data_IF_659213551271
#
_entry.id   IF_659213551271
#
_cell.length_a   1.000
_cell.length_b   1.000
_cell.length_c   1.000
_cell.angle_alpha   90.00
_cell.angle_beta   90.00
_cell.angle_gamma   90.00
#
_symmetry.space_group_name_H-M   'P 1'
#
loop_
_entity.id
_entity.type
_entity.pdbx_description
1 polymer ?
#
# COMPACT_ATOMS: atom_id res chain seq x y z
N UNK A 1 14.29 -40.27 -34.82
CA UNK A 1 13.33 -40.69 -33.12
C UNK A 1 13.03 -42.17 -32.83
N UNK A 2 13.86 -43.00 -31.96
CA UNK A 2 13.04 -44.26 -31.72
C UNK A 2 12.27 -44.31 -30.97
N UNK A 3 11.12 -45.00 -32.29
CA UNK A 3 9.57 -45.11 -31.30
C UNK A 3 9.87 -46.38 -30.27
N UNK A 4 9.52 -45.72 -29.05
CA UNK A 4 8.93 -47.17 -28.21
C UNK A 4 7.42 -47.44 -28.21
N UNK A 5 7.55 -48.71 -28.22
CA UNK A 5 6.52 -49.79 -27.79
C UNK A 5 5.45 -49.10 -26.58
N UNK A 6 4.28 -49.67 -26.94
CA UNK A 6 3.70 -48.85 -25.85
C UNK A 6 4.33 -50.08 -24.24
N UNK A 7 4.72 -51.31 -24.15
CA UNK A 7 5.20 -52.50 -23.20
C UNK A 7 6.57 -52.11 -23.25
N UNK A 8 7.45 -51.18 -23.85
CA UNK A 8 8.92 -50.78 -23.83
C UNK A 8 8.82 -49.68 -22.95
N UNK A 9 7.85 -48.64 -23.22
CA UNK A 9 7.18 -47.46 -22.23
C UNK A 9 7.15 -47.94 -21.18
N UNK A 10 6.22 -48.63 -21.36
CA UNK A 10 5.75 -49.10 -19.65
C UNK A 10 7.18 -49.85 -18.77
N UNK A 11 7.93 -50.82 -19.15
CA UNK A 11 8.83 -51.51 -18.69
C UNK A 11 10.09 -49.90 -18.13
N UNK A 12 10.32 -49.40 -18.91
CA UNK A 12 11.15 -48.00 -18.75
C UNK A 12 10.83 -47.34 -17.78
N UNK A 13 9.32 -46.55 -17.85
CA UNK A 13 8.54 -45.97 -16.46
C UNK A 13 8.66 -46.87 -15.32
N UNK A 14 8.81 -48.19 -15.45
CA UNK A 14 8.90 -48.89 -13.78
C UNK A 14 10.12 -49.00 -13.30
N UNK A 15 10.65 -48.76 -14.48
CA UNK A 15 12.21 -48.72 -14.09
C UNK A 15 12.86 -47.11 -13.26
N UNK A 16 11.71 -46.09 -13.39
CA UNK A 16 11.81 -45.13 -12.68
C UNK A 16 11.63 -45.07 -11.23
N UNK A 17 12.55 -44.43 -10.71
CA UNK A 17 12.08 -44.37 -8.92
C UNK A 17 10.95 -43.85 -8.73
N UNK A 18 9.65 -44.01 -8.49
CA UNK A 18 8.60 -43.54 -7.83
C UNK A 18 8.65 -42.36 -6.51
N UNK A 19 7.94 -41.03 -7.73
CA UNK A 19 7.81 -40.01 -6.62
C UNK A 19 7.03 -39.04 -6.71
N UNK A 20 6.40 -39.01 -5.41
CA UNK A 20 4.88 -39.01 -5.08
C UNK A 20 5.15 -36.98 -5.07
N UNK A 21 4.01 -36.59 -5.60
CA UNK A 21 4.16 -34.79 -5.37
C UNK A 21 2.69 -35.03 -4.26
N UNK A 22 3.08 -32.92 -3.73
CA UNK A 22 1.74 -32.92 -2.86
C UNK A 22 1.43 -31.43 -3.29
N UNK A 23 0.58 -30.76 -2.94
CA UNK A 23 -0.13 -29.33 -3.40
C UNK A 23 -0.30 -28.23 -2.36
N UNK A 24 -0.38 -27.36 -2.10
CA UNK A 24 -0.81 -26.84 -1.04
C UNK A 24 -1.03 -25.53 -1.72
N UNK A 25 -1.74 -24.51 -0.42
CA UNK A 25 -2.40 -22.94 -0.31
C UNK A 25 -2.02 -22.08 0.25
N UNK A 26 -0.72 -20.85 0.16
CA UNK A 26 -0.53 -20.09 0.54
C UNK A 26 -1.92 -19.11 0.57
N UNK A 27 -3.11 -18.31 1.45
CA UNK A 27 -4.17 -17.66 1.85
C UNK A 27 -4.11 -16.77 2.74
N UNK A 28 -3.75 -15.90 1.83
CA UNK A 28 -4.17 -14.99 2.79
C UNK A 28 -4.98 -13.70 2.71
N UNK A 29 -5.32 -13.21 3.75
CA UNK A 29 -6.73 -12.52 4.03
C UNK A 29 -6.03 -10.72 3.57
N UNK A 30 -6.95 -9.62 3.46
CA UNK A 30 -6.75 -8.19 3.19
C UNK A 30 -6.13 -7.93 4.15
N UNK A 31 -5.48 -8.05 4.97
CA UNK A 31 -5.15 -7.45 6.41
C UNK A 31 -3.35 -7.61 5.87
N UNK A 32 -3.01 -9.22 5.30
CA UNK A 32 -1.90 -9.95 4.47
C UNK A 32 -1.80 -10.61 5.75
N UNK A 33 -2.36 -11.54 6.74
CA UNK A 33 -2.54 -12.30 7.21
C UNK A 33 -2.46 -13.61 6.73
N UNK A 34 -1.50 -14.69 6.83
CA UNK A 34 -1.71 -16.43 6.06
C UNK A 34 -2.65 -16.87 6.68
N UNK A 35 -3.67 -18.29 6.25
CA UNK A 35 -4.02 -19.03 7.00
C UNK A 35 -3.34 -19.62 7.09
N UNK A 36 -2.89 -20.70 8.27
CA UNK A 36 -2.35 -21.80 8.51
C UNK A 36 -3.82 -22.54 9.40
N UNK A 37 -3.17 -24.24 9.13
CA UNK A 37 -4.07 -25.32 9.59
C UNK A 37 -3.51 -26.54 10.47
N UNK A 38 -3.97 -26.39 11.22
CA UNK A 38 -3.17 -27.52 12.57
C UNK A 38 -4.05 -29.01 12.07
N UNK A 39 -3.45 -30.11 11.08
CA UNK A 39 -4.14 -30.83 11.24
C UNK A 39 -3.74 -32.54 12.63
N UNK A 40 -4.44 -32.81 12.88
CA UNK A 40 -5.04 -33.90 13.86
C UNK A 40 -3.82 -34.73 13.81
N UNK A 41 -2.99 -35.21 13.13
CA UNK A 41 -1.63 -35.79 13.23
C UNK A 41 -0.67 -35.48 13.07
N UNK A 42 -0.22 -34.00 12.92
CA UNK A 42 0.95 -33.72 12.67
C UNK A 42 1.01 -32.61 14.08
N UNK A 43 2.35 -32.45 14.26
CA UNK A 43 2.49 -31.35 15.12
C UNK A 43 2.98 -30.03 14.64
N UNK A 44 3.34 -29.95 13.56
CA UNK A 44 3.82 -28.41 13.16
C UNK A 44 2.30 -27.98 12.68
N UNK A 45 1.78 -26.77 12.11
CA UNK A 45 1.24 -25.88 11.55
C UNK A 45 1.50 -25.86 10.14
N UNK A 46 0.66 -25.59 9.47
CA UNK A 46 0.96 -25.63 7.90
C UNK A 46 0.09 -25.64 7.22
N UNK A 47 -0.15 -25.01 5.89
CA UNK A 47 -0.68 -24.60 4.59
C UNK A 47 -2.14 -26.21 4.42
N UNK A 48 -3.11 -25.19 4.45
CA UNK A 48 -4.11 -26.69 3.68
C UNK A 48 -3.61 -26.90 2.44
N UNK A 49 -3.32 -28.20 2.19
CA UNK A 49 -2.87 -28.92 1.25
C UNK A 49 -2.69 -30.23 1.35
N UNK A 50 -2.70 -30.86 0.71
CA UNK A 50 -1.74 -32.56 0.49
C UNK A 50 -1.95 -33.18 -0.50
N UNK A 51 -1.45 -34.74 -0.80
CA UNK A 51 -1.19 -35.22 -1.89
C UNK A 51 -2.10 -35.10 -3.29
N UNK A 52 -1.32 -35.21 -4.36
CA UNK A 52 -1.79 -35.14 -5.86
C UNK A 52 -2.42 -36.55 -6.12
N UNK A 53 -3.73 -36.90 -6.14
CA UNK A 53 -3.93 -37.91 -7.07
C UNK A 53 -3.41 -38.76 -8.26
N UNK A 54 -3.81 -40.10 -8.49
CA UNK A 54 -3.48 -40.37 -10.16
C UNK A 54 -4.70 -39.68 -10.74
N UNK A 55 -3.70 -39.00 -12.00
CA UNK A 55 -4.65 -38.47 -12.93
C UNK A 55 -4.90 -36.84 -12.86
N UNK A 56 -4.74 -36.39 -11.47
CA UNK A 56 -5.27 -34.98 -10.88
C UNK A 56 -3.54 -34.37 -11.41
N UNK A 57 -4.02 -32.73 -11.59
CA UNK A 57 -3.04 -31.91 -11.41
C UNK A 57 -2.22 -31.19 -10.38
N UNK A 58 -1.33 -31.02 -9.88
CA UNK A 58 -0.68 -30.27 -8.28
C UNK A 58 -1.75 -29.05 -8.84
N UNK A 59 -2.41 -28.23 -9.28
CA UNK A 59 -3.25 -27.25 -9.26
C UNK A 59 -4.57 -27.93 -9.35
N UNK A 60 -4.95 -28.39 -9.65
CA UNK A 60 -6.17 -28.89 -9.01
C UNK A 60 -6.71 -29.81 -7.85
N UNK A 61 -5.43 -30.81 -7.23
CA UNK A 61 -5.08 -30.75 -6.28
C UNK A 61 -5.50 -30.07 -4.95
N UNK A 62 -4.36 -28.55 -5.27
CA UNK A 62 -4.63 -27.53 -4.34
C UNK A 62 -6.04 -26.95 -4.09
N UNK A 63 -7.14 -27.04 -5.47
CA UNK A 63 -8.03 -26.36 -5.04
C UNK A 63 -8.68 -27.66 -4.39
N UNK A 64 -8.84 -28.64 -4.72
CA UNK A 64 -9.61 -29.71 -3.87
C UNK A 64 -9.17 -29.82 -2.56
N UNK A 65 -7.98 -29.71 -2.36
CA UNK A 65 -7.31 -29.83 -0.74
C UNK A 65 -8.39 -28.77 0.00
N UNK A 66 -8.01 -27.61 -0.18
CA UNK A 66 -8.61 -26.01 0.29
C UNK A 66 -9.88 -26.53 0.46
N UNK A 67 -10.87 -26.96 -0.42
CA UNK A 67 -12.23 -27.18 -0.26
C UNK A 67 -12.64 -28.22 0.66
N UNK A 68 -11.94 -29.51 1.11
CA UNK A 68 -12.12 -30.63 1.82
C UNK A 68 -11.90 -29.92 2.97
N UNK A 69 -10.46 -29.69 3.47
CA UNK A 69 -9.61 -29.10 4.62
C UNK A 69 -10.46 -27.64 5.30
N UNK A 70 -10.90 -26.54 4.15
CA UNK A 70 -11.00 -25.44 4.72
C UNK A 70 -12.44 -24.91 4.38
N UNK A 71 -13.43 -25.41 3.15
CA UNK A 71 -14.68 -25.08 3.09
C UNK A 71 -14.45 -24.20 1.75
N UNK A 72 -13.06 -23.76 1.20
CA UNK A 72 -12.95 -22.15 0.57
C UNK A 72 -13.47 -22.88 -1.01
N UNK A 73 -13.75 -22.36 -1.56
CA UNK A 73 -14.03 -22.26 -2.71
C UNK A 73 -13.06 -21.37 -3.50
N UNK A 74 -12.25 -22.00 -4.29
CA UNK A 74 -11.23 -21.35 -5.35
C UNK A 74 -11.31 -21.85 -6.60
N UNK A 75 -11.01 -20.85 -7.72
CA UNK A 75 -10.84 -21.14 -8.81
C UNK A 75 -9.58 -21.35 -9.60
N UNK A 76 -9.18 -22.04 -10.48
CA UNK A 76 -7.58 -22.43 -10.67
C UNK A 76 -7.20 -21.17 -11.39
N UNK A 77 -8.09 -20.09 -11.71
CA UNK A 77 -7.04 -19.11 -11.86
C UNK A 77 -7.25 -17.82 -11.38
N UNK A 78 -7.27 -18.05 -9.85
CA UNK A 78 -7.32 -17.29 -8.94
C UNK A 78 -5.66 -17.95 -8.00
N UNK A 79 -4.87 -18.99 -8.59
CA UNK A 79 -3.77 -19.65 -7.91
C UNK A 79 -2.73 -19.15 -8.76
N UNK A 80 -1.68 -18.53 -8.20
CA UNK A 80 -0.52 -18.25 -8.55
C UNK A 80 0.63 -19.30 -7.87
N UNK A 81 1.43 -20.22 -8.92
CA UNK A 81 2.53 -20.30 -8.39
C UNK A 81 3.45 -20.11 -7.47
N UNK A 82 3.59 -20.17 -6.08
CA UNK A 82 4.65 -19.33 -5.48
C UNK A 82 6.09 -19.82 -5.22
N UNK A 83 6.05 -21.17 -5.08
CA UNK A 83 7.37 -22.17 -4.56
C UNK A 83 7.10 -23.07 -5.13
N UNK A 84 8.19 -24.15 -5.51
CA UNK A 84 8.27 -25.96 -6.05
C UNK A 84 9.51 -25.99 -4.81
N UNK A 85 9.20 -27.04 -4.20
CA UNK A 85 10.06 -27.76 -3.12
C UNK A 85 10.45 -28.83 -3.79
N UNK A 86 11.97 -29.75 -3.79
CA UNK A 86 12.13 -30.98 -3.97
C UNK A 86 12.20 -31.40 -2.54
N UNK A 87 11.51 -32.46 -1.81
CA UNK A 87 11.79 -32.59 -0.48
C UNK A 87 12.12 -34.02 -0.23
N UNK A 88 13.26 -33.88 -0.02
CA UNK A 88 14.15 -35.41 0.12
C UNK A 88 14.43 -36.08 1.53
N UNK A 89 13.71 -37.31 1.97
CA UNK A 89 14.07 -37.84 2.73
C UNK A 89 14.50 -39.45 2.81
N UNK A 90 14.91 -39.74 3.97
CA UNK A 90 15.81 -41.04 3.53
C UNK A 90 15.05 -42.39 2.76
N UNK A 91 13.88 -42.63 2.71
CA UNK A 91 13.15 -43.21 2.11
C UNK A 91 12.57 -42.90 0.70
N UNK A 92 12.48 -41.50 0.83
CA UNK A 92 11.36 -41.33 -0.63
C UNK A 92 11.65 -39.25 -1.43
N UNK A 93 12.14 -39.53 -2.42
CA UNK A 93 11.74 -37.46 -3.08
C UNK A 93 10.34 -37.76 -3.22
N UNK A 94 9.74 -36.64 -2.96
CA UNK A 94 8.82 -36.08 -3.04
C UNK A 94 8.79 -34.32 -3.31
N UNK A 95 7.91 -33.95 -4.57
CA UNK A 95 7.99 -32.51 -4.84
C UNK A 95 6.48 -32.14 -4.21
N UNK A 96 6.46 -30.38 -3.50
CA UNK A 96 5.88 -30.06 -3.13
C UNK A 96 5.21 -28.43 -4.16
N UNK A 97 4.28 -28.45 -4.89
CA UNK A 97 3.81 -27.26 -5.22
C UNK A 97 3.05 -26.51 -4.13
N UNK A 98 3.35 -25.00 -4.30
CA UNK A 98 2.65 -23.92 -3.21
C UNK A 98 2.73 -22.89 -3.67
N UNK A 99 0.98 -23.16 -4.29
CA UNK A 99 0.20 -21.60 -4.70
C UNK A 99 -0.02 -20.93 -3.86
N UNK A 100 -0.49 -19.37 -4.55
CA UNK A 100 -1.09 -18.23 -3.64
C UNK A 100 -2.34 -18.00 -4.22
N UNK A 101 -2.65 -17.66 -3.14
CA UNK A 101 -4.24 -16.61 -3.43
C UNK A 101 -4.55 -15.34 -1.69
N UNK A 102 -5.28 -14.10 -3.20
CA UNK A 102 -5.44 -12.96 -1.28
C UNK A 102 -7.12 -13.66 -1.76
N UNK A 103 -7.58 -13.97 -0.50
CA UNK A 103 -8.83 -13.45 -0.59
C UNK A 103 -9.97 -12.16 0.01
N UNK A 104 -10.82 -12.24 -0.23
CA UNK A 104 -11.85 -11.14 1.02
C UNK A 104 -11.97 -11.93 1.99
N UNK A 105 -12.34 -10.69 3.31
CA UNK A 105 -12.93 -11.55 4.57
C UNK A 105 -14.20 -11.90 4.41
N UNK A 106 -15.22 -11.82 3.60
CA UNK A 106 -16.46 -11.91 3.01
C UNK A 106 -16.31 -14.01 2.43
N UNK A 107 -15.05 -13.95 1.74
CA UNK A 107 -15.08 -15.27 1.63
C UNK A 107 -14.23 -16.25 2.84
N UNK A 108 -13.47 -15.36 3.53
CA UNK A 108 -12.90 -15.77 4.12
C UNK A 108 -14.30 -16.39 5.60
N UNK A 109 -14.71 -15.50 5.95
CA UNK A 109 -15.66 -15.66 7.06
C UNK A 109 -16.58 -17.09 7.24
N UNK A 110 -16.57 -17.91 6.15
CA UNK A 110 -16.94 -19.10 5.92
C UNK A 110 -16.05 -20.09 6.26
N UNK A 111 -15.26 -20.01 6.34
CA UNK A 111 -14.69 -21.63 6.53
C UNK A 111 -14.82 -22.50 7.71
N UNK A 112 -14.94 -23.50 7.32
CA UNK A 112 -15.53 -24.87 8.39
C UNK A 112 -14.14 -25.84 8.10
N UNK A 113 -13.96 -26.18 8.70
CA UNK A 113 -12.61 -27.29 8.94
C UNK A 113 -13.47 -28.88 8.88
N UNK A 114 -12.48 -29.82 7.90
CA UNK A 114 -12.53 -30.93 8.16
C UNK A 114 -11.98 -31.46 9.55
N UNK A 115 -13.05 -31.77 10.38
CA UNK A 115 -12.71 -32.10 11.91
C UNK A 115 -11.99 -33.27 11.47
N UNK A 116 -12.01 -34.48 10.78
CA UNK A 116 -11.50 -35.89 10.48
C UNK A 116 -10.19 -35.55 10.57
N UNK A 117 -9.62 -34.57 10.33
CA UNK A 117 -8.12 -34.34 9.50
C UNK A 117 -7.66 -33.19 10.32
N UNK A 118 -8.21 -31.73 10.17
CA UNK A 118 -8.14 -30.42 10.78
C UNK A 118 -8.65 -29.75 11.80
N UNK A 119 -7.47 -30.08 12.86
CA UNK A 119 -7.88 -29.84 14.67
C UNK A 119 -7.94 -28.32 14.92
N UNK A 120 -7.52 -27.40 14.15
CA UNK A 120 -7.74 -26.16 14.20
C UNK A 120 -7.16 -25.16 13.08
N UNK A 121 -7.63 -23.85 13.26
CA UNK A 121 -7.13 -22.80 12.03
C UNK A 121 -7.05 -20.93 12.71
N UNK A 122 -5.66 -20.58 12.21
CA UNK A 122 -5.77 -19.66 12.62
C UNK A 122 -5.01 -18.84 11.66
N UNK A 123 -5.21 -17.20 11.40
CA UNK A 123 -4.38 -16.25 10.69
C UNK A 123 -3.40 -15.66 11.33
N UNK A 124 -1.68 -15.89 10.87
CA UNK A 124 -0.98 -15.80 11.66
C UNK A 124 -0.31 -14.29 10.42
N UNK A 125 0.14 -13.30 11.43
CA UNK A 125 0.97 -12.14 10.46
C UNK A 125 2.98 -12.77 10.76
N UNK A 126 2.95 -12.05 9.32
CA UNK A 126 5.17 -12.04 9.85
C UNK A 126 5.82 -11.92 10.84
N UNK A 127 4.96 -10.82 11.45
CA UNK A 127 5.84 -10.83 13.08
C UNK A 127 5.71 -11.68 13.90
N UNK A 128 4.22 -11.96 13.86
CA UNK A 128 3.82 -13.29 14.91
C UNK A 128 4.63 -15.16 14.44
N UNK A 129 4.72 -15.00 13.01
CA UNK A 129 5.40 -15.99 12.44
C UNK A 129 7.18 -15.96 13.28
N UNK A 130 7.63 -14.54 13.34
CA UNK A 130 9.08 -14.42 14.01
C UNK A 130 9.14 -14.72 15.20
N UNK A 131 8.02 -15.12 16.06
CA UNK A 131 7.95 -14.67 17.44
C UNK A 131 7.37 -16.22 18.08
N UNK A 132 6.42 -16.85 17.23
CA UNK A 132 6.34 -18.11 17.26
C UNK A 132 6.87 -19.25 17.64
N UNK A 133 6.16 -19.65 19.23
CA UNK A 133 6.65 -20.60 19.84
C UNK A 133 6.60 -21.96 19.79
N UNK A 134 5.72 -22.27 18.43
CA UNK A 134 5.37 -23.32 17.90
C UNK A 134 5.77 -23.77 16.38
N UNK A 135 5.86 -25.47 16.18
CA UNK A 135 6.54 -25.32 15.07
C UNK A 135 6.26 -25.26 13.97
N UNK A 136 6.14 -24.51 13.02
CA UNK A 136 5.62 -24.23 11.29
C UNK A 136 6.18 -24.80 10.40
N UNK A 137 5.77 -24.85 9.42
CA UNK A 137 5.73 -25.55 8.31
C UNK A 137 6.78 -24.91 7.63
N UNK A 138 8.25 -25.10 6.84
CA UNK A 138 9.12 -24.52 6.26
C UNK A 138 8.62 -23.48 5.15
N UNK A 139 7.12 -23.65 4.56
CA UNK A 139 6.98 -22.78 3.87
C UNK A 139 5.97 -21.40 4.47
N UNK A 140 5.29 -21.68 5.72
CA UNK A 140 5.23 -20.86 6.26
C UNK A 140 6.15 -19.62 6.64
N UNK A 141 7.08 -20.28 7.01
CA UNK A 141 8.18 -19.01 7.50
C UNK A 141 9.16 -18.79 6.36
N UNK A 142 9.23 -19.20 4.88
CA UNK A 142 9.27 -18.51 3.64
C UNK A 142 8.71 -17.32 3.16
N UNK A 143 7.25 -17.28 3.43
CA UNK A 143 6.14 -16.77 2.94
C UNK A 143 6.76 -15.59 4.11
N UNK A 144 6.89 -16.09 5.60
CA UNK A 144 7.14 -14.44 6.52
C UNK A 144 8.54 -13.31 6.05
N UNK A 145 9.37 -14.08 5.10
CA UNK A 145 10.56 -13.53 4.43
C UNK A 145 10.14 -12.98 3.29
N UNK A 146 8.76 -13.31 2.34
CA UNK A 146 8.84 -13.02 1.11
C UNK A 146 9.75 -14.08 0.30
N UNK A 147 10.05 -15.16 0.79
CA UNK A 147 11.18 -15.82 0.19
C UNK A 147 10.73 -17.00 -1.24
N UNK A 148 10.34 -16.57 -2.41
CA UNK A 148 9.54 -17.60 -3.38
C UNK A 148 10.55 -18.32 -4.24
N UNK A 149 10.23 -19.41 -4.34
CA UNK A 149 11.03 -20.37 -5.53
C UNK A 149 10.98 -22.08 -6.05
N UNK A 150 12.36 -22.02 -6.17
CA UNK A 150 12.90 -23.68 -6.03
C UNK A 150 12.78 -23.37 -4.66
N UNK A 151 12.54 -24.31 -3.74
CA UNK A 151 13.43 -25.11 -2.53
C UNK A 151 13.64 -26.18 -2.62
N UNK A 152 15.08 -26.38 -2.13
CA UNK A 152 15.27 -27.81 -1.38
C UNK A 152 15.39 -28.18 0.10
N UNK A 153 14.52 -29.33 0.59
CA UNK A 153 14.25 -29.53 1.68
C UNK A 153 15.07 -31.22 2.14
N UNK A 154 15.28 -30.85 3.34
CA UNK A 154 16.17 -32.58 3.75
C UNK A 154 15.34 -32.82 5.04
N UNK A 155 14.32 -33.94 4.67
CA UNK A 155 13.78 -34.66 5.75
C UNK A 155 14.35 -35.08 6.64
N UNK A 156 14.63 -35.03 7.86
CA UNK A 156 15.25 -36.24 9.09
C UNK A 156 14.07 -36.99 9.91
N UNK A 157 13.70 -38.38 10.27
CA UNK A 157 13.29 -39.09 11.18
C UNK A 157 14.02 -38.39 12.55
N UNK A 158 13.27 -37.96 13.74
CA UNK A 158 13.65 -38.14 14.73
C UNK A 158 13.12 -39.87 16.04
N UNK A 159 13.79 -39.65 16.81
CA UNK A 159 13.78 -41.14 17.46
C UNK A 159 12.24 -41.29 17.98
N UNK A 160 11.34 -40.00 18.01
CA UNK A 160 10.27 -40.06 18.51
C UNK A 160 9.24 -40.08 17.03
N UNK A 161 9.63 -40.33 15.95
CA UNK A 161 8.80 -40.53 15.27
C UNK A 161 8.31 -39.29 14.50
N UNK A 162 8.51 -38.05 15.14
CA UNK A 162 8.39 -36.55 14.04
C UNK A 162 8.73 -36.79 13.08
N UNK A 163 9.16 -36.17 12.67
CA UNK A 163 9.64 -35.49 11.26
C UNK A 163 10.19 -33.82 11.20
N UNK A 164 11.83 -33.21 11.32
CA UNK A 164 12.27 -32.48 11.08
C UNK A 164 12.48 -32.01 9.67
N UNK A 165 11.93 -31.11 9.02
CA UNK A 165 12.01 -30.34 7.64
C UNK A 165 13.30 -29.29 7.55
N UNK A 166 14.41 -29.47 7.18
CA UNK A 166 15.04 -28.39 7.03
C UNK A 166 15.55 -28.30 5.65
N UNK A 167 15.54 -26.12 5.39
CA UNK A 167 15.53 -25.90 4.34
C UNK A 167 17.20 -25.96 3.77
N UNK A 168 17.71 -26.43 2.82
CA UNK A 168 18.91 -26.94 2.40
C UNK A 168 19.11 -25.57 1.31
N UNK A 169 18.28 -25.47 0.39
CA UNK A 169 18.57 -24.51 -0.61
C UNK A 169 17.50 -23.44 -1.00
N UNK A 170 17.76 -22.41 -1.60
CA UNK A 170 16.87 -21.49 -1.76
C UNK A 170 17.22 -20.82 -3.15
N UNK A 171 16.44 -21.14 -4.56
CA UNK A 171 16.99 -20.80 -5.81
C UNK A 171 15.71 -19.65 -5.95
N UNK A 172 15.42 -18.44 -6.16
CA UNK A 172 14.12 -17.49 -6.72
C UNK A 172 13.74 -18.35 -8.29
N UNK A 173 12.60 -17.83 -8.08
CA UNK A 173 12.25 -18.44 -9.72
C UNK A 173 12.59 -17.36 -10.32
N UNK A 174 12.85 -18.10 -11.40
CA UNK A 174 13.33 -17.33 -12.85
C UNK A 174 12.27 -16.07 -13.31
N UNK A 175 12.34 -14.68 -12.44
CA UNK A 175 11.45 -13.58 -13.29
C UNK A 175 12.28 -13.16 -14.42
N UNK A 176 11.37 -13.13 -15.64
CA UNK A 176 11.66 -12.39 -16.37
C UNK A 176 11.33 -10.83 -16.60
N UNK A 177 10.92 -10.28 -15.37
CA UNK A 177 11.14 -8.97 -14.69
C UNK A 177 11.54 -9.54 -13.64
N UNK A 178 13.28 -8.68 -13.25
CA UNK A 178 13.62 -8.53 -12.08
C UNK A 178 11.90 -8.01 -11.14
N UNK A 179 11.78 -8.69 -9.64
CA UNK A 179 10.68 -7.87 -9.01
C UNK A 179 12.07 -6.93 -8.71
N UNK A 180 12.01 -5.65 -9.52
CA UNK A 180 12.33 -4.29 -8.40
C UNK A 180 11.51 -4.36 -7.71
N UNK A 181 11.98 -4.02 -6.47
CA UNK A 181 11.14 -3.84 -5.15
C UNK A 181 10.20 -2.59 -5.50
N UNK A 182 8.78 -2.90 -5.43
CA UNK A 182 7.80 -2.31 -6.64
C UNK A 182 7.80 -1.10 -5.29
N UNK A 183 8.53 0.06 -6.57
CA UNK A 183 9.45 1.01 -5.56
C UNK A 183 8.62 2.20 -5.36
N UNK A 184 7.88 1.83 -4.07
CA UNK A 184 6.64 2.27 -3.45
C UNK A 184 6.75 3.77 -3.90
N UNK A 185 5.83 4.90 -4.66
CA UNK A 185 5.95 6.36 -4.30
C UNK A 185 5.55 6.87 -3.49
N UNK A 186 6.25 7.88 -2.81
CA UNK A 186 5.59 8.59 -1.88
C UNK A 186 5.24 10.03 -2.20
N UNK A 187 4.04 10.36 -1.77
CA UNK A 187 3.78 11.44 -2.15
C UNK A 187 3.69 12.12 -0.29
N UNK A 188 4.71 13.67 -0.21
CA UNK A 188 4.65 14.64 0.13
C UNK A 188 3.55 15.62 0.05
N UNK A 189 2.87 15.80 0.75
CA UNK A 189 2.30 17.15 0.68
C UNK A 189 1.75 18.03 1.75
N UNK A 190 2.41 19.83 1.74
CA UNK A 190 2.70 20.53 2.52
C UNK A 190 1.80 21.89 2.30
N UNK A 191 0.79 22.23 2.98
CA UNK A 191 0.72 23.61 2.69
C UNK A 191 1.59 24.86 3.07
N UNK A 192 1.45 25.69 1.98
CA UNK A 192 2.02 27.30 2.40
C UNK A 192 2.28 27.75 3.64
N UNK A 193 3.63 27.85 4.02
CA UNK A 193 3.83 28.78 5.27
C UNK A 193 2.75 29.85 5.44
N UNK A 194 2.96 31.15 6.68
CA UNK A 194 2.02 31.73 7.04
C UNK A 194 2.77 33.12 5.71
N UNK A 195 1.30 33.41 5.30
CA UNK A 195 1.75 34.13 4.13
C UNK A 195 1.54 36.08 4.92
N UNK A 196 1.87 37.01 3.93
CA UNK A 196 1.72 38.61 4.53
C UNK A 196 -0.09 38.69 4.84
N UNK A 197 -0.84 38.21 3.85
CA UNK A 197 -2.25 38.40 4.45
C UNK A 197 -2.55 37.67 5.54
N UNK A 198 -2.37 36.27 5.43
CA UNK A 198 -2.55 35.11 6.38
C UNK A 198 -2.51 36.08 7.81
N UNK A 199 -1.07 36.37 8.19
CA UNK A 199 -1.48 37.36 9.45
C UNK A 199 -2.59 38.72 9.64
N UNK A 200 -2.85 39.03 8.60
CA UNK A 200 -3.76 40.56 8.33
C UNK A 200 -5.05 39.91 8.48
N UNK A 201 -5.69 38.44 8.45
CA UNK A 201 -6.84 37.76 8.47
C UNK A 201 -7.49 38.19 7.25
N UNK A 202 -6.91 38.33 6.26
CA UNK A 202 -7.29 38.82 4.67
C UNK A 202 -8.23 37.55 3.76
N UNK A 203 -8.80 37.44 2.79
CA UNK A 203 -9.40 36.71 1.73
C UNK A 203 -8.20 36.66 1.06
N UNK A 204 -7.33 35.71 0.82
CA UNK A 204 -5.69 35.62 -0.33
C UNK A 204 -6.21 35.47 -1.51
N UNK A 205 -7.18 34.28 -2.13
CA UNK A 205 -7.69 33.91 -3.10
C UNK A 205 -5.83 33.96 -4.08
N UNK A 206 -6.15 33.95 -5.31
CA UNK A 206 -5.21 34.18 -6.36
C UNK A 206 -4.38 35.74 -6.20
N UNK A 207 -4.44 36.25 -4.92
CA UNK A 207 -3.33 37.08 -5.19
C UNK A 207 -2.28 36.80 -4.39
N UNK A 208 -0.81 37.15 -5.50
CA UNK A 208 0.19 36.62 -5.16
C UNK A 208 1.20 37.29 -4.28
N UNK A 209 0.61 37.02 -2.59
CA UNK A 209 1.29 37.87 -1.48
C UNK A 209 2.51 36.89 -1.08
N UNK A 210 3.87 37.67 -0.83
CA UNK A 210 4.53 36.19 0.08
C UNK A 210 4.47 35.60 0.79
N UNK A 211 4.87 35.07 1.68
CA UNK A 211 5.43 34.54 2.76
C UNK A 211 5.90 35.42 4.08
N UNK A 212 5.93 35.61 5.36
CA UNK A 212 6.10 36.70 6.34
C UNK A 212 7.60 35.69 6.49
N UNK A 213 8.43 36.41 7.59
CA UNK A 213 9.66 35.96 7.97
C UNK A 213 9.36 34.80 9.11
N UNK A 214 8.25 35.24 9.87
CA UNK A 214 7.59 34.20 10.55
C UNK A 214 7.78 32.51 9.68
N UNK A 215 6.58 32.97 8.68
CA UNK A 215 5.98 31.68 7.70
C UNK A 215 7.18 31.30 7.32
N UNK A 216 8.62 31.52 6.73
CA UNK A 216 9.36 31.36 6.44
C UNK A 216 10.21 30.04 7.55
N UNK A 217 10.59 30.87 8.76
CA UNK A 217 11.07 30.09 10.08
C UNK A 217 10.50 28.71 10.19
N UNK A 218 9.35 28.85 10.56
CA UNK A 218 8.64 27.90 10.93
C UNK A 218 8.47 26.59 9.62
N UNK A 219 8.62 27.46 8.23
CA UNK A 219 8.63 26.02 7.24
C UNK A 219 9.77 25.24 7.41
N UNK A 220 10.67 26.20 7.66
CA UNK A 220 12.36 25.82 7.53
C UNK A 220 12.47 24.72 8.62
N UNK A 221 11.83 24.68 10.09
CA UNK A 221 11.61 23.95 11.39
C UNK A 221 10.98 22.60 10.64
N UNK A 222 9.99 22.73 9.95
CA UNK A 222 8.75 21.91 9.17
C UNK A 222 9.88 21.33 8.23
N UNK A 223 10.51 21.78 7.32
CA UNK A 223 11.53 20.64 6.48
C UNK A 223 12.46 19.63 7.26
N UNK A 224 12.67 19.94 9.08
CA UNK A 224 13.53 19.18 9.12
C UNK A 224 12.96 17.45 9.64
N UNK A 225 11.69 17.91 8.90
CA UNK A 225 10.95 16.29 9.23
C UNK A 225 11.12 16.06 7.82
N UNK A 226 11.52 16.04 7.19
CA UNK A 226 12.10 16.11 5.43
C UNK A 226 13.55 15.37 5.69
N UNK A 227 14.51 15.54 6.20
CA UNK A 227 15.73 14.62 6.32
C UNK A 227 15.84 13.17 5.99
N UNK A 228 16.54 13.21 5.24
CA UNK A 228 16.79 11.43 4.90
C UNK A 228 15.77 11.36 3.80
N UNK A 229 14.77 11.79 3.49
CA UNK A 229 13.86 11.75 2.21
C UNK A 229 14.47 12.08 1.12
N UNK A 230 14.97 11.46 -0.24
CA UNK A 230 15.29 12.04 -1.61
C UNK A 230 13.81 12.09 -2.31
N UNK A 231 13.67 13.20 -2.89
CA UNK A 231 12.55 13.73 -3.95
C UNK A 231 12.64 13.30 -5.30
N UNK A 232 12.15 13.09 -6.61
CA UNK A 232 12.49 12.83 -7.93
C UNK A 232 11.94 13.98 -8.32
N UNK A 233 11.03 15.11 -7.84
CA UNK A 233 10.61 15.87 -8.21
C UNK A 233 9.34 16.97 -7.26
N UNK A 234 8.85 18.29 -7.46
CA UNK A 234 8.69 19.06 -6.72
C UNK A 234 7.38 19.34 -7.28
N UNK A 235 6.13 19.93 -7.01
CA UNK A 235 5.13 20.53 -7.64
C UNK A 235 4.69 21.45 -6.85
N UNK A 236 4.63 22.95 -7.26
CA UNK A 236 3.96 24.00 -6.52
C UNK A 236 2.81 24.47 -7.17
N UNK A 237 2.12 25.22 -6.65
CA UNK A 237 1.32 26.17 -7.33
C UNK A 237 1.67 27.38 -8.27
N UNK A 238 1.48 28.42 -8.98
CA UNK A 238 1.84 29.16 -9.95
C UNK A 238 1.81 30.42 -8.70
N UNK A 239 1.56 30.75 -7.51
CA UNK A 239 1.66 31.47 -6.45
C UNK A 239 3.19 31.58 -5.57
N UNK A 240 3.99 32.58 -5.62
CA UNK A 240 4.70 33.12 -4.80
C UNK A 240 5.22 32.60 -3.65
N UNK A 241 4.21 32.25 -2.25
CA UNK A 241 3.92 31.26 -1.31
C UNK A 241 4.13 30.21 -1.62
N UNK A 242 3.99 29.84 -2.77
CA UNK A 242 3.55 27.81 -2.44
C UNK A 242 5.90 27.83 -3.03
N UNK A 243 6.27 28.57 -3.42
CA UNK A 243 7.67 28.53 -4.57
C UNK A 243 8.57 28.55 -2.98
N UNK A 244 8.19 29.80 -2.25
CA UNK A 244 9.02 30.27 -0.82
C UNK A 244 9.01 28.90 0.16
N UNK A 245 7.90 28.42 0.00
CA UNK A 245 7.46 27.39 0.89
C UNK A 245 8.44 26.38 0.71
N UNK A 246 8.58 25.66 -0.94
CA UNK A 246 9.15 24.92 -1.34
C UNK A 246 10.85 24.99 -0.78
N UNK A 247 11.04 26.07 -1.22
CA UNK A 247 12.92 26.27 -0.98
C UNK A 247 12.83 26.49 0.54
N UNK A 248 11.88 26.87 1.91
CA UNK A 248 12.44 26.54 2.98
C UNK A 248 12.30 25.54 3.23
N UNK A 249 11.27 24.24 3.17
CA UNK A 249 11.45 22.99 3.28
C UNK A 249 12.77 22.45 3.09
N UNK A 250 12.83 22.76 1.65
CA UNK A 250 14.14 22.06 1.43
C UNK A 250 15.35 22.42 1.96
N UNK A 251 15.45 23.92 2.24
CA UNK A 251 16.49 24.06 2.95
C UNK A 251 16.67 23.77 4.55
N UNK A 252 15.45 23.38 5.03
CA UNK A 252 15.42 22.63 6.77
C UNK A 252 15.24 21.31 6.47
N UNK A 253 15.07 20.46 5.53
CA UNK A 253 15.57 19.25 5.36
C UNK A 253 17.69 18.84 4.67
N UNK A 254 17.73 20.02 4.40
CA UNK A 254 19.10 19.85 4.27
C UNK A 254 19.62 19.16 2.82
N UNK A 255 18.43 19.46 1.65
CA UNK A 255 18.20 18.72 0.37
C UNK A 255 18.99 20.04 -0.45
N UNK A 256 19.98 19.63 -0.98
CA UNK A 256 20.97 21.02 -1.90
C UNK A 256 21.05 19.86 -3.32
N UNK A 257 20.22 18.94 -3.85
CA UNK A 257 20.14 18.75 -4.98
C UNK A 257 19.03 19.25 -5.66
N UNK A 258 19.42 19.98 -7.28
CA UNK A 258 18.66 20.29 -7.64
C UNK A 258 17.50 19.19 -8.40
N UNK A 259 16.43 19.28 -8.56
CA UNK A 259 14.89 18.81 -8.50
C UNK A 259 14.14 19.29 -9.32
N UNK A 260 13.82 18.59 -10.49
CA UNK A 260 12.37 19.57 -11.84
C UNK A 260 11.54 20.01 -10.45
N UNK A 261 11.38 21.51 -11.15
CA UNK A 261 10.03 21.82 -10.03
C UNK A 261 8.77 22.18 -11.09
N UNK A 262 7.89 21.58 -11.14
CA UNK A 262 6.74 22.14 -12.00
C UNK A 262 5.30 23.10 -11.40
N UNK A 263 5.38 24.05 -11.77
CA UNK A 263 4.00 25.03 -11.50
C UNK A 263 3.17 24.84 -11.77
N UNK A 264 2.02 24.22 -11.34
CA UNK A 264 0.46 24.08 -11.93
C UNK A 264 -0.37 25.11 -11.58
N UNK A 265 -1.00 25.77 -12.54
CA UNK A 265 -2.17 26.60 -11.79
C UNK A 265 -3.45 25.99 -11.26
N UNK A 266 -3.27 24.64 -11.60
CA UNK A 266 -4.37 23.72 -11.43
C UNK A 266 -4.42 23.78 -9.83
N UNK A 267 -2.77 23.89 -9.04
CA UNK A 267 -2.78 23.47 -7.67
C UNK A 267 -3.25 25.26 -7.13
N UNK A 268 -3.72 25.82 -7.85
CA UNK A 268 -3.37 27.34 -6.90
C UNK A 268 -4.63 27.03 -6.02
N UNK A 269 -4.67 28.30 -4.78
CA UNK A 269 -5.62 28.48 -4.13
C UNK A 269 -6.87 28.79 -4.69
N UNK A 270 -7.99 28.74 -4.10
CA UNK A 270 -9.26 28.85 -4.02
C UNK A 270 -9.55 30.50 -4.80
N UNK A 271 -10.19 30.58 -5.71
CA UNK A 271 -10.62 32.25 -6.00
C UNK A 271 -11.88 32.77 -5.38
N UNK A 272 -11.49 33.77 -4.21
CA UNK A 272 -12.28 34.30 -3.42
C UNK A 272 -13.11 35.15 -3.90
N UNK A 273 -13.42 35.72 -5.35
CA UNK A 273 -13.61 36.31 -5.94
C UNK A 273 -14.06 37.56 -5.37
N UNK A 274 -15.16 38.21 -5.13
CA UNK A 274 -15.51 39.54 -4.38
C UNK A 274 -15.00 39.69 -3.12
N UNK A 275 -14.80 38.39 -2.33
CA UNK A 275 -14.02 38.75 -0.79
C UNK A 275 -12.53 38.95 -0.79
N UNK A 276 -11.85 38.57 -2.18
CA UNK A 276 -10.51 38.85 -2.07
C UNK A 276 -9.90 39.88 -1.53
N UNK A 277 -8.85 40.09 -0.37
CA UNK A 277 -8.53 41.53 0.40
C UNK A 277 -9.24 41.79 1.24
N UNK A 278 -10.91 41.53 1.28
CA UNK A 278 -11.23 41.82 2.37
C UNK A 278 -11.10 41.01 3.72
N UNK A 279 -11.01 41.41 4.92
CA UNK A 279 -11.22 40.90 6.29
C UNK A 279 -12.05 40.10 6.41
N UNK A 280 -11.64 38.85 6.95
CA UNK A 280 -12.63 37.83 6.91
C UNK A 280 -13.45 38.27 8.57
N UNK A 281 -13.22 38.92 9.44
CA UNK A 281 -13.58 38.89 10.49
C UNK A 281 -14.89 39.91 10.41
N UNK A 282 -14.41 40.62 9.44
CA UNK A 282 -15.18 41.89 9.07
C UNK A 282 -16.62 41.25 8.08
N UNK A 283 -16.07 40.53 7.86
CA UNK A 283 -17.09 39.72 6.41
C UNK A 283 -17.85 38.78 7.29
N UNK A 284 -17.57 38.15 8.10
CA UNK A 284 -18.57 37.24 8.82
C UNK A 284 -19.43 38.23 9.99
N UNK A 285 -19.01 39.20 10.01
CA UNK A 285 -19.97 40.31 10.97
C UNK A 285 -20.95 41.06 10.06
N UNK A 286 -20.57 41.27 8.49
CA UNK A 286 -21.50 41.14 7.48
C UNK A 286 -22.77 39.97 7.30
N UNK A 287 -21.88 39.13 7.59
CA UNK A 287 -22.78 37.85 6.29
C UNK A 287 -23.76 36.99 7.88
N UNK A 288 -22.92 37.17 8.11
CA UNK A 288 -23.04 35.99 9.59
C UNK A 288 -22.17 34.54 9.71
N UNK A 289 -22.50 34.19 10.78
CA UNK A 289 -22.05 32.92 10.70
C UNK A 289 -22.10 31.38 10.52
N UNK A 290 -23.53 31.66 9.68
CA UNK A 290 -23.32 30.70 8.87
C UNK A 290 -23.39 30.41 7.68
N UNK A 291 -23.50 31.58 6.82
CA UNK A 291 -22.76 31.67 5.61
C UNK A 291 -21.25 32.24 5.36
N UNK A 292 -20.45 32.90 6.27
CA UNK A 292 -19.40 32.85 6.57
C UNK A 292 -18.49 31.05 6.92
N UNK A 293 -19.03 30.46 7.63
CA UNK A 293 -18.53 28.41 7.56
C UNK A 293 -19.24 28.00 5.96
N UNK A 294 -20.11 28.52 6.00
CA UNK A 294 -20.26 27.43 4.40
C UNK A 294 -19.48 28.47 3.42
N UNK A 295 -18.90 29.78 3.54
CA UNK A 295 -18.20 30.11 2.52
C UNK A 295 -16.58 29.46 2.51
N UNK A 296 -16.32 29.43 3.98
CA UNK A 296 -14.97 28.68 4.01
C UNK A 296 -15.05 27.41 4.62
N UNK A 297 -15.48 26.77 4.64
CA UNK A 297 -15.56 25.59 4.81
C UNK A 297 -16.30 24.74 4.08
N UNK A 298 -17.15 25.30 3.62
CA UNK A 298 -19.09 24.30 2.55
C UNK A 298 -18.27 23.77 1.25
N UNK A 299 -18.90 22.47 0.93
CA UNK A 299 -18.33 21.99 -0.11
C UNK A 299 -18.04 22.42 -1.33
N UNK A 300 -19.43 22.88 -1.98
CA UNK A 300 -20.66 23.81 -3.13
C UNK A 300 -20.94 24.96 -2.54
N UNK A 301 -20.56 25.39 -1.35
CA UNK A 301 -21.44 26.54 -0.97
C UNK A 301 -20.98 27.88 -1.69
N UNK A 302 -21.64 28.38 -2.39
CA UNK A 302 -21.34 29.71 -3.20
C UNK A 302 -20.54 30.76 -2.71
N UNK A 303 -19.79 31.18 -3.93
CA UNK A 303 -18.82 32.48 -3.35
C UNK A 303 -19.06 33.38 -4.26
N UNK A 304 -19.52 34.38 -4.12
CA UNK A 304 -19.34 35.84 -4.89
C UNK A 304 -18.28 35.78 -5.77
N UNK A 305 -18.60 35.87 -7.24
CA UNK A 305 -17.60 36.33 -8.41
C UNK A 305 -16.19 35.16 -8.26
N UNK A 306 -16.72 34.03 -7.05
CA UNK A 306 -15.29 32.92 -6.76
C UNK A 306 -15.59 31.56 -7.17
N UNK A 307 -14.89 31.24 -7.04
CA UNK A 307 -14.55 28.82 -6.79
C UNK A 307 -15.40 28.40 -5.57
N UNK A 308 -16.16 27.56 -6.22
CA UNK A 308 -16.50 26.54 -4.40
C UNK A 308 -15.24 26.08 -4.31
N UNK A 309 -15.67 24.89 -3.47
CA UNK A 309 -14.38 24.00 -3.26
C UNK A 309 -14.38 22.93 -4.41
N UNK A 310 -15.79 22.56 -4.72
CA UNK A 310 -15.92 21.78 -5.72
C UNK A 310 -15.35 21.95 -7.14
N UNK A 311 -15.27 22.95 -7.62
CA UNK A 311 -14.43 23.81 -8.75
C UNK A 311 -13.16 23.36 -8.35
N UNK A 312 -12.73 24.10 -7.20
CA UNK A 312 -10.86 23.79 -6.83
C UNK A 312 -10.94 22.01 -7.10
N UNK A 313 -11.97 21.10 -6.53
CA UNK A 313 -11.98 19.69 -6.62
C UNK A 313 -11.90 19.70 -8.40
N UNK A 314 -12.66 20.53 -9.50
CA UNK A 314 -12.76 19.69 -10.70
C UNK A 314 -11.42 20.33 -11.51
N UNK A 315 -10.61 20.81 -10.83
CA UNK A 315 -9.50 21.42 -11.80
C UNK A 315 -8.02 20.80 -10.84
N UNK A 316 -7.76 20.20 -9.94
CA UNK A 316 -7.07 20.37 -9.31
C UNK A 316 -7.02 18.47 -9.26
N UNK A 317 -7.84 17.31 -8.90
CA UNK A 317 -7.71 16.08 -8.60
C UNK A 317 -7.66 15.94 -10.26
N UNK A 318 -8.56 16.41 -11.89
CA UNK A 318 -8.19 15.53 -12.64
C UNK A 318 -6.04 15.63 -13.18
N UNK A 319 -5.81 17.11 -12.62
CA UNK A 319 -4.23 17.31 -12.81
C UNK A 319 -3.57 16.35 -12.24
N UNK A 320 -3.84 16.29 -11.11
CA UNK A 320 -3.02 14.98 -10.24
C UNK A 320 -3.39 13.86 -10.62
N UNK A 321 -4.32 13.33 -11.28
CA UNK A 321 -4.41 12.35 -11.40
C UNK A 321 -3.94 11.85 -13.19
N UNK A 322 -3.39 12.79 -14.35
CA UNK A 322 -3.07 13.16 -15.50
C UNK A 322 -1.61 13.17 -15.14
N UNK A 323 -0.86 13.88 -14.55
CA UNK A 323 0.37 14.28 -13.97
C UNK A 323 1.07 13.97 -12.68
N UNK A 324 0.57 13.79 -11.69
CA UNK A 324 1.38 13.48 -10.85
C UNK A 324 1.17 11.69 -10.38
N UNK A 325 -0.10 11.26 -10.53
CA UNK A 325 -0.43 9.63 -10.19
C UNK A 325 0.57 8.63 -10.43
N UNK A 326 0.88 9.05 -12.05
CA UNK A 326 1.45 8.03 -12.95
C UNK A 326 2.85 7.78 -12.69
N UNK A 327 3.46 9.14 -11.95
CA UNK A 327 4.86 8.94 -11.17
C UNK A 327 4.93 8.35 -9.66
N UNK A 328 4.04 8.70 -9.51
CA UNK A 328 3.95 7.68 -7.72
C UNK A 328 3.43 6.02 -7.91
N UNK A 329 2.67 5.88 -9.19
CA UNK A 329 3.06 4.70 -9.13
C UNK A 329 4.28 3.95 -10.12
N UNK A 330 5.05 4.74 -10.61
CA UNK A 330 6.23 4.57 -11.09
C UNK A 330 7.26 4.28 -10.36
N UNK A 331 6.76 4.32 -8.84
CA UNK A 331 8.08 4.61 -7.70
C UNK A 331 8.73 5.56 -7.90
N UNK A 332 7.92 7.23 -7.67
CA UNK A 332 9.31 8.70 -7.89
C UNK A 332 8.02 9.10 -6.54
N UNK A 333 9.04 9.69 -5.56
CA UNK A 333 9.25 10.34 -4.54
C UNK A 333 8.91 11.78 -4.90
N UNK A 334 7.56 12.59 -4.56
CA UNK A 334 7.27 13.52 -4.82
C UNK A 334 6.91 14.99 -3.92
N UNK A 335 6.92 15.64 -3.79
CA UNK A 335 6.89 16.80 -2.96
C UNK A 335 5.82 17.92 -3.69
N UNK A 336 4.70 18.14 -2.80
CA UNK A 336 3.72 18.98 -3.40
C UNK A 336 3.07 19.82 -2.37
N UNK A 337 3.54 21.20 -3.06
CA UNK A 337 3.37 22.46 -1.91
C UNK A 337 2.36 22.99 -2.32
N UNK A 338 0.95 23.45 -1.75
CA UNK A 338 -0.17 23.70 -2.26
C UNK A 338 -0.62 24.63 -1.11
N UNK A 339 -2.14 25.22 -1.40
CA UNK A 339 -3.07 26.00 -0.87
C UNK A 339 -3.81 25.05 0.72
N UNK A 340 -5.24 25.60 1.32
CA UNK A 340 -5.77 25.26 1.70
C UNK A 340 -6.71 24.53 1.09
N UNK A 341 -7.09 25.14 0.10
CA UNK A 341 -8.82 24.58 -0.46
C UNK A 341 -8.02 23.24 -1.65
N UNK A 342 -6.78 23.82 -1.89
CA UNK A 342 -6.43 22.87 -3.32
C UNK A 342 -6.10 21.25 -2.35
N UNK A 343 -5.17 21.65 -0.95
CA UNK A 343 -5.35 20.34 -0.77
C UNK A 343 -6.53 19.94 -0.42
N UNK A 344 -7.46 20.04 0.46
CA UNK A 344 -8.34 19.23 0.42
C UNK A 344 -9.30 19.05 -0.38
N UNK A 345 -9.16 19.65 -1.49
CA UNK A 345 -9.44 18.72 -2.58
C UNK A 345 -8.75 17.38 -3.13
N UNK A 346 -7.44 17.78 -3.19
CA UNK A 346 -6.79 16.04 -3.07
C UNK A 346 -7.23 15.45 -2.23
N UNK A 347 -7.23 15.84 -0.70
CA UNK A 347 -7.40 14.95 0.58
C UNK A 347 -9.12 14.23 0.45
N UNK A 348 -10.01 14.78 0.10
CA UNK A 348 -11.22 14.59 -0.37
C UNK A 348 -11.21 13.21 -1.50
N UNK A 349 -10.17 13.30 -2.33
CA UNK A 349 -9.95 12.09 -3.56
C UNK A 349 -9.05 10.89 -3.00
N UNK A 350 -8.14 11.44 -2.31
CA UNK A 350 -7.37 10.64 -1.35
C UNK A 350 -8.03 9.52 -0.31
N UNK A 351 -8.42 10.08 0.31
CA UNK A 351 -9.00 10.03 1.62
C UNK A 351 -10.46 8.98 1.26
N UNK A 352 -11.03 9.47 0.42
CA UNK A 352 -12.07 9.47 -0.11
C UNK A 352 -13.80 9.58 0.46
N UNK A 353 -12.84 10.92 0.97
CA UNK A 353 -14.04 11.77 2.38
C UNK A 353 -15.40 12.04 1.61
N UNK A 354 -16.41 11.86 2.06
CA UNK A 354 -17.75 12.20 1.37
C UNK A 354 -17.91 13.35 1.51
N UNK A 355 -19.15 14.45 0.67
CA UNK A 355 -19.43 15.90 0.66
C UNK A 355 -19.97 16.32 1.71
N UNK A 356 -20.49 15.45 2.58
CA UNK A 356 -21.02 15.96 3.74
C UNK A 356 -20.12 16.57 4.81
N UNK A 357 -18.71 15.91 4.78
CA UNK A 357 -17.83 15.56 5.73
C UNK A 357 -16.64 16.39 5.16
N UNK A 358 -16.85 17.08 3.97
CA UNK A 358 -16.01 17.81 3.69
C UNK A 358 -15.66 19.74 4.78
N UNK A 359 -16.86 19.79 5.46
CA UNK A 359 -16.74 20.66 6.10
C UNK A 359 -15.59 20.73 7.45
N UNK A 360 -15.03 19.53 7.47
CA UNK A 360 -14.16 19.00 8.78
C UNK A 360 -12.65 18.36 7.98
N UNK A 361 -12.63 18.55 7.07
CA UNK A 361 -11.20 18.78 6.27
C UNK A 361 -10.85 20.02 6.54
N UNK A 362 -9.34 19.22 7.35
CA UNK A 362 -8.59 20.89 7.31
C UNK A 362 -7.21 20.37 6.97
N UNK A 363 -6.47 21.58 6.34
CA UNK A 363 -4.87 21.45 6.64
C UNK A 363 -4.02 22.50 7.07
N UNK A 364 -4.47 22.53 8.13
CA UNK A 364 -2.98 23.20 9.20
C UNK A 364 -1.85 23.78 8.61
N UNK A 365 -1.64 24.27 9.29
CA UNK A 365 0.14 24.93 9.18
C UNK A 365 0.88 24.05 9.65
N UNK A 366 2.39 23.83 9.58
CA UNK A 366 3.13 23.33 10.14
C UNK A 366 2.70 21.88 10.12
N UNK A 367 2.19 20.76 9.08
CA UNK A 367 1.89 19.55 9.01
C UNK A 367 2.15 19.34 7.52
N UNK A 368 2.90 17.42 7.58
CA UNK A 368 3.07 17.19 6.26
C UNK A 368 2.02 15.90 6.04
N UNK A 369 1.18 15.96 4.91
CA UNK A 369 1.09 14.64 4.40
C UNK A 369 1.74 13.83 3.92
N UNK A 370 2.13 12.73 4.11
CA UNK A 370 3.04 11.95 3.72
C UNK A 370 1.42 10.19 3.11
N UNK A 371 1.53 10.46 1.76
CA UNK A 371 0.95 9.16 1.25
C UNK A 371 2.19 8.17 0.49
N UNK A 372 1.55 7.37 0.43
CA UNK A 372 2.32 6.01 0.17
C UNK A 372 1.46 5.12 -1.37
N UNK A 373 2.40 5.15 -2.08
CA UNK A 373 1.49 4.11 -3.54
C UNK A 373 1.63 3.40 -4.44
N UNK A 374 0.97 2.11 -4.63
CA UNK A 374 1.58 1.48 -5.17
C UNK A 374 1.42 1.34 -6.77
N UNK A 375 2.08 0.41 -7.60
CA UNK A 375 2.20 0.55 -9.20
C UNK A 375 0.38 0.70 -9.30
N UNK A 376 0.09 0.00 -8.99
CA UNK A 376 -1.11 -0.78 -9.10
C UNK A 376 -2.53 -0.10 -8.97
N UNK A 377 -2.62 1.33 -7.98
CA UNK A 377 -3.23 1.68 -7.25
C UNK A 377 -3.51 3.32 -7.55
N UNK A 378 -4.91 3.53 -7.88
CA UNK A 378 -4.97 5.21 -7.98
C UNK A 378 -5.18 5.70 -6.49
N UNK A 379 -5.50 4.92 -5.50
CA UNK A 379 -5.47 5.56 -4.07
C UNK A 379 -4.29 5.21 -3.10
N UNK A 380 -4.22 5.79 -2.58
CA UNK A 380 -2.40 5.42 -1.67
C UNK A 380 -3.30 4.41 -0.71
N UNK A 381 -2.37 3.32 -0.46
CA UNK A 381 -2.18 2.16 0.41
C UNK A 381 -1.48 2.76 1.76
N UNK A 382 -1.17 3.81 2.23
CA UNK A 382 -0.70 4.09 3.79
C UNK A 382 -0.55 5.90 3.35
N UNK A 383 -1.23 6.21 4.79
CA UNK A 383 -1.21 8.22 4.78
C UNK A 383 -0.46 8.25 6.23
N UNK A 384 0.61 8.88 6.32
CA UNK A 384 1.29 9.26 7.86
C UNK A 384 0.91 10.79 8.11
N UNK A 385 1.26 11.60 9.08
CA UNK A 385 1.01 12.75 9.43
C UNK A 385 2.05 12.79 10.18
N UNK A 386 2.99 13.96 9.65
CA UNK A 386 3.90 14.51 10.79
C UNK A 386 3.70 16.65 10.89
N UNK A 387 4.52 16.68 12.15
CA UNK A 387 3.70 18.02 12.44
C UNK A 387 5.05 18.25 13.22
N UNK A 388 5.27 20.04 12.94
CA UNK A 388 5.59 20.82 14.21
C UNK A 388 4.84 21.73 14.64
N UNK A 389 5.24 22.14 16.06
CA UNK A 389 4.23 22.96 17.01
C UNK A 389 4.65 24.32 16.32
N UNK A 390 3.25 24.78 16.02
CA UNK A 390 3.47 26.20 15.27
C UNK A 390 2.33 26.94 16.28
N UNK A 391 2.83 28.63 16.47
CA UNK A 391 1.61 29.39 17.27
C UNK A 391 0.22 29.43 16.22
N UNK A 392 -0.79 29.20 16.84
CA UNK A 392 -1.88 29.83 15.97
C UNK A 392 -1.78 31.10 15.21
N UNK A 393 -1.98 30.83 14.15
CA UNK A 393 -2.26 32.36 13.32
C UNK A 393 -4.05 32.73 13.07
N UNK A 394 -3.62 33.60 12.72
CA UNK A 394 -5.33 34.02 12.92
C UNK A 394 -5.99 34.00 11.50
N UNK A 395 -5.29 32.54 10.70
CA UNK A 395 -5.66 32.38 9.54
C UNK A 395 -6.96 31.65 8.85
#
# INVERSE_FOLDING_TARGET
MVQYTKEQRQKWMASLDARFSSAAVLIENTKGELLILKANYKDNWGLPGGVVDAGESPLAAAVREVKEEANIDLAPGELALAMVASRQSEDYLSHQFVFAAVLSDDRLANIRLQESEIEDSYFISEEEVAQANFPLLWAVKLWAKQEFGYVETKITSTVAGSQDEKIVAITPMYSSAKKEDKKMGKLVISRHGESEWNLLGKWTGLTDVGLTEKGIADTERLGELLKGMAFDEAYTSALKRTHQTLDALLKGAGITEDMPVVRAAELNERDYGDLTGKNKWEVKDEIGEEAFNGIRRGWDYPVPGGETLKDVYARAVPYFQSEILPKLQAGKNILLVAHGNSIRALIKYLDQVPDSDMAHVEMPFGQLLVYTFTADSALPKNKEVRSVEIEPVNA
#
